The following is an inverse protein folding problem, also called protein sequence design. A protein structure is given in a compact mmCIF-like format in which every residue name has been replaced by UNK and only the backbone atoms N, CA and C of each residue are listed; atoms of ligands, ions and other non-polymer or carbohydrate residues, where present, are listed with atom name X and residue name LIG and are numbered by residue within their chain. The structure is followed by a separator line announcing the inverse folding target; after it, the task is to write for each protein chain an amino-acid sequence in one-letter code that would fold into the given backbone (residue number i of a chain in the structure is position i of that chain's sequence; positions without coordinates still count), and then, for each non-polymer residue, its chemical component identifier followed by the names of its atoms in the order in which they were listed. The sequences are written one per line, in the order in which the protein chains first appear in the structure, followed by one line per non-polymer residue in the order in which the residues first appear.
data_IF_713565792885
#
_entry.id   IF_713565792885
#
_cell.length_a   1.000
_cell.length_b   1.000
_cell.length_c   1.000
_cell.angle_alpha   90.00
_cell.angle_beta   90.00
_cell.angle_gamma   90.00
#
_symmetry.space_group_name_H-M   'P 1'
#
loop_
_entity.id
_entity.type
_entity.pdbx_description
1 polymer ?
#
# COMPACT_ATOMS: atom_id res chain seq x y z
N UNK A 1 5.99 12.15 -13.19
CA UNK A 1 6.90 11.33 -11.91
C UNK A 1 7.28 9.90 -12.05
N UNK A 2 6.66 9.43 -12.92
CA UNK A 2 7.05 8.54 -13.12
C UNK A 2 8.94 8.01 -13.78
N UNK A 3 9.17 9.31 -14.70
CA UNK A 3 10.44 9.25 -15.39
C UNK A 3 11.34 9.70 -14.25
N UNK A 4 11.03 10.56 -13.16
CA UNK A 4 11.94 10.80 -12.34
C UNK A 4 12.24 9.48 -10.94
N UNK A 5 10.69 8.67 -10.99
CA UNK A 5 11.07 7.63 -10.01
C UNK A 5 11.96 6.64 -11.23
N UNK A 6 12.10 6.70 -11.98
CA UNK A 6 13.20 5.62 -13.34
C UNK A 6 14.28 6.06 -12.88
N UNK A 7 14.67 7.76 -12.84
CA UNK A 7 16.37 8.38 -13.15
C UNK A 7 16.49 7.46 -12.09
N UNK A 8 15.91 7.66 -10.44
CA UNK A 8 16.42 7.65 -9.03
C UNK A 8 16.56 5.99 -9.53
N UNK A 9 15.49 4.98 -9.46
CA UNK A 9 16.23 3.87 -9.51
C UNK A 9 17.15 3.19 -10.08
N UNK A 10 17.65 4.27 -11.03
CA UNK A 10 18.87 3.37 -11.86
C UNK A 10 19.84 4.26 -11.15
N UNK A 11 19.91 5.76 -11.38
CA UNK A 11 20.97 5.64 -9.87
C UNK A 11 20.96 4.64 -8.74
N UNK A 12 20.15 4.55 -8.17
CA UNK A 12 20.47 3.90 -7.03
C UNK A 12 21.22 2.37 -7.00
N UNK A 13 20.85 1.45 -8.37
CA UNK A 13 21.40 0.20 -8.30
C UNK A 13 23.06 0.50 -8.18
N UNK A 14 23.24 1.74 -8.70
CA UNK A 14 25.81 1.64 -7.80
C UNK A 14 25.02 2.29 -6.61
N UNK A 15 23.92 2.91 -5.90
CA UNK A 15 23.76 3.25 -4.20
C UNK A 15 22.45 3.01 -3.76
N UNK A 16 22.59 1.54 -3.56
CA UNK A 16 20.98 0.82 -3.20
C UNK A 16 20.96 1.88 -1.59
N UNK A 17 21.70 1.44 -0.84
CA UNK A 17 21.28 2.41 0.18
C UNK A 17 20.70 3.30 0.87
N UNK A 18 21.22 4.37 -0.29
CA UNK A 18 21.17 6.26 -0.31
C UNK A 18 19.56 6.15 -1.06
N UNK A 19 19.16 4.98 -1.93
CA UNK A 19 17.35 5.25 -1.92
C UNK A 19 16.46 4.70 -1.25
N UNK A 20 17.50 3.57 -0.40
CA UNK A 20 16.55 3.12 0.46
C UNK A 20 15.86 4.48 1.98
N UNK A 21 17.15 5.02 2.02
CA UNK A 21 17.04 5.94 2.95
C UNK A 21 16.35 7.15 2.70
N UNK A 22 16.34 7.34 1.14
CA UNK A 22 15.58 8.32 0.31
C UNK A 22 13.78 8.39 0.96
N UNK A 23 13.45 7.08 0.57
CA UNK A 23 11.77 6.61 0.92
C UNK A 23 11.62 7.08 2.35
N UNK A 24 12.29 6.69 3.36
CA UNK A 24 11.54 7.90 4.80
C UNK A 24 11.30 9.27 4.09
N UNK A 25 12.67 9.36 3.88
CA UNK A 25 12.98 11.05 4.02
C UNK A 25 11.79 11.50 3.18
N UNK A 26 11.35 11.50 1.93
CA UNK A 26 10.05 11.81 0.90
C UNK A 26 8.85 11.60 1.92
N UNK A 27 8.44 10.62 2.68
CA UNK A 27 7.09 10.31 3.27
C UNK A 27 7.24 11.16 4.31
N UNK A 28 8.29 11.85 5.16
CA UNK A 28 8.34 13.08 6.04
C UNK A 28 8.15 13.60 5.63
N UNK A 29 8.25 14.49 4.64
CA UNK A 29 7.87 15.78 3.90
C UNK A 29 6.42 15.53 3.67
N UNK A 30 5.75 14.50 3.42
CA UNK A 30 4.36 14.48 3.73
C UNK A 30 3.54 15.31 2.48
N UNK A 31 4.54 15.52 1.32
CA UNK A 31 3.40 16.36 0.16
C UNK A 31 2.94 15.27 -0.61
N UNK A 32 1.83 15.32 -1.57
CA UNK A 32 1.20 14.27 -2.52
C UNK A 32 2.12 14.52 -3.20
N UNK A 33 2.68 14.60 -4.03
CA UNK A 33 3.83 14.17 -4.86
C UNK A 33 4.80 13.30 -4.20
N UNK A 34 5.02 14.01 -3.18
CA UNK A 34 6.36 13.05 -1.83
C UNK A 34 5.97 11.62 -1.99
N UNK A 35 4.85 11.91 -1.44
CA UNK A 35 3.83 10.06 -1.17
C UNK A 35 3.35 9.37 -2.50
N UNK A 36 3.53 10.09 -3.57
CA UNK A 36 3.28 9.07 -5.24
C UNK A 36 4.71 8.81 -5.75
N UNK A 37 5.43 8.97 -5.17
CA UNK A 37 6.79 9.41 -5.44
C UNK A 37 7.24 7.83 -4.81
N UNK A 38 7.14 8.16 -3.48
CA UNK A 38 7.71 6.29 -3.11
C UNK A 38 6.31 5.73 -3.18
N UNK A 39 5.88 5.68 -3.37
CA UNK A 39 4.74 4.99 -4.40
C UNK A 39 5.71 3.74 -5.38
N UNK A 40 5.90 4.87 -5.95
CA UNK A 40 6.52 4.05 -7.42
C UNK A 40 8.11 3.81 -6.92
N UNK A 41 9.27 4.50 -6.21
CA UNK A 41 10.06 3.62 -5.81
C UNK A 41 9.84 2.49 -4.79
N UNK A 42 8.92 2.07 -4.00
CA UNK A 42 8.68 0.83 -3.34
C UNK A 42 8.02 0.09 -4.42
N UNK A 43 7.17 0.58 -5.02
CA UNK A 43 6.76 -0.64 -6.44
C UNK A 43 7.57 -1.21 -7.11
N UNK A 44 9.26 -0.53 -7.18
CA UNK A 44 10.13 -0.94 -8.62
C UNK A 44 11.91 -1.21 -7.79
N UNK A 45 12.02 -0.72 -6.66
CA UNK A 45 13.38 -0.95 -5.95
C UNK A 45 13.12 -2.68 -5.54
N UNK A 46 14.37 -3.34 -5.42
CA UNK A 46 14.12 -4.52 -5.21
C UNK A 46 14.33 -4.87 -3.74
N UNK A 47 13.73 -5.79 -3.01
CA UNK A 47 13.61 -6.17 -1.92
C UNK A 47 15.25 -6.33 -1.04
N UNK A 48 16.03 -6.53 -2.01
CA UNK A 48 17.35 -6.86 -1.37
C UNK A 48 17.98 -5.08 -1.22
N UNK A 49 17.52 -4.04 -2.07
CA UNK A 49 17.98 -2.98 -1.49
C UNK A 49 17.33 -2.13 -0.35
N UNK A 50 16.13 -2.79 -0.70
CA UNK A 50 15.19 -1.70 0.42
C UNK A 50 15.00 -2.67 1.52
N UNK A 51 16.12 -3.49 1.95
CA UNK A 51 16.44 -4.81 3.09
C UNK A 51 14.96 -5.07 3.92
N UNK A 52 13.99 -4.66 3.62
CA UNK A 52 12.69 -5.87 3.80
C UNK A 52 11.49 -5.67 2.63
N UNK A 53 10.32 -6.83 2.66
CA UNK A 53 9.42 -6.37 1.75
C UNK A 53 8.79 -5.41 1.26
N UNK A 54 8.35 -4.80 0.56
CA UNK A 54 7.86 -3.73 0.20
C UNK A 54 6.71 -3.36 1.18
N UNK A 55 6.09 -4.42 1.30
CA UNK A 55 4.29 -3.94 1.94
C UNK A 55 4.38 -3.71 3.27
N UNK A 56 5.75 -4.20 4.21
CA UNK A 56 6.59 -4.27 5.41
C UNK A 56 7.10 -2.49 5.61
N UNK A 57 7.71 -2.25 4.44
CA UNK A 57 7.87 -1.31 4.12
C UNK A 57 7.02 0.03 4.42
N UNK A 58 6.30 -0.60 3.55
CA UNK A 58 4.56 0.43 3.75
C UNK A 58 4.06 0.71 4.80
N UNK A 59 3.74 -0.37 5.62
CA UNK A 59 2.99 0.20 6.70
C UNK A 59 4.47 0.93 7.41
N UNK A 60 5.42 0.26 7.85
CA UNK A 60 6.10 1.51 8.93
C UNK A 60 6.17 2.62 8.70
N UNK A 61 6.22 2.79 7.55
CA UNK A 61 6.03 4.39 6.96
C UNK A 61 4.94 5.06 7.38
N UNK A 62 3.27 4.37 7.52
CA UNK A 62 2.48 5.25 8.23
C UNK A 62 2.57 5.38 9.65
N UNK A 63 2.17 6.68 10.15
CA UNK A 63 2.53 7.56 11.51
C UNK A 63 1.64 8.92 11.36
N UNK A 64 1.08 10.01 10.15
CA UNK A 64 0.35 10.72 10.30
C UNK A 64 -1.26 10.54 9.55
N UNK A 65 -2.11 11.50 9.26
CA UNK A 65 -2.95 10.86 8.33
C UNK A 65 -2.63 11.03 6.90
N UNK A 66 -2.50 10.00 6.53
CA UNK A 66 -1.82 10.09 5.26
C UNK A 66 -3.50 9.82 3.86
N UNK A 67 -3.68 10.73 2.88
CA UNK A 67 -4.65 10.58 2.18
C UNK A 67 -5.25 9.29 1.78
N UNK A 68 -5.94 8.70 2.23
CA UNK A 68 -6.24 7.39 1.98
C UNK A 68 -6.20 7.10 0.04
N UNK A 69 -6.65 7.74 -0.71
CA UNK A 69 -7.00 7.74 -1.88
C UNK A 69 -4.99 7.32 -2.42
N UNK A 70 -4.14 8.33 -1.63
CA UNK A 70 -2.74 8.15 -2.38
C UNK A 70 -2.47 6.76 -1.40
N UNK A 71 -2.80 6.07 -0.47
CA UNK A 71 -2.33 4.58 0.21
C UNK A 71 -3.39 3.85 -1.17
N UNK A 72 -4.63 3.67 -1.90
CA UNK A 72 -5.20 3.13 -2.32
C UNK A 72 -4.39 3.02 -4.05
N UNK A 73 -3.61 4.37 -4.40
CA UNK A 73 -2.60 4.19 -5.62
C UNK A 73 -1.71 3.83 -5.32
N UNK A 74 -0.78 4.15 -4.44
CA UNK A 74 0.30 3.26 -4.24
C UNK A 74 0.07 1.53 -4.10
N UNK A 75 -0.29 1.06 -3.54
CA UNK A 75 -1.18 -0.15 -3.02
C UNK A 75 -1.37 -1.16 -4.81
N UNK A 76 -2.26 -0.18 -5.44
CA UNK A 76 -2.52 -1.22 -6.72
C UNK A 76 -1.18 -0.50 -7.52
N UNK A 77 -0.41 0.40 -7.13
CA UNK A 77 1.02 0.45 -8.37
C UNK A 77 1.95 -1.06 -7.46
N UNK A 78 2.15 -1.13 -6.39
CA UNK A 78 2.81 -2.35 -6.28
C UNK A 78 2.29 -4.09 -6.63
N UNK A 79 1.06 -3.81 -7.06
CA UNK A 79 0.38 -5.16 -6.49
C UNK A 79 0.68 -5.17 -8.23
N UNK A 80 0.38 -4.17 -9.41
CA UNK A 80 0.90 -4.56 -10.53
C UNK A 80 1.91 -4.06 -10.75
N UNK A 81 3.25 -4.11 -10.18
CA UNK A 81 4.59 -3.94 -10.76
C UNK A 81 5.05 -5.27 -10.00
N UNK A 82 4.46 -6.49 -9.63
CA UNK A 82 5.19 -7.47 -9.53
C UNK A 82 4.99 -8.13 -7.87
N UNK A 83 4.50 -6.94 -6.78
CA UNK A 83 4.36 -7.36 -5.65
C UNK A 83 2.98 -7.42 -5.16
N UNK A 84 2.79 -8.58 -5.25
CA UNK A 84 0.96 -8.85 -4.78
C UNK A 84 0.72 -8.82 -3.33
N UNK A 85 -0.56 -8.27 -3.15
CA UNK A 85 -1.11 -8.04 -1.89
C UNK A 85 -0.56 -9.46 -0.69
N UNK A 86 -0.30 -9.30 0.18
CA UNK A 86 0.52 -10.55 1.03
C UNK A 86 -1.25 -11.52 1.59
N UNK A 87 -1.17 -12.20 1.79
CA UNK A 87 -2.26 -13.15 2.03
C UNK A 87 -3.39 -12.84 3.08
N UNK A 88 -4.17 -13.50 3.47
CA UNK A 88 -5.59 -13.36 4.30
C UNK A 88 -4.99 -13.37 5.60
N UNK A 89 -4.10 -14.41 5.67
CA UNK A 89 -3.44 -13.81 7.57
C UNK A 89 -3.05 -12.58 7.89
N UNK A 90 -2.08 -12.27 6.94
CA UNK A 90 -1.61 -11.06 7.11
C UNK A 90 -2.54 -9.35 7.34
N UNK A 91 -3.24 -9.71 6.34
CA UNK A 91 -4.81 -9.19 5.91
C UNK A 91 -5.25 -8.90 7.33
N UNK A 92 -5.74 -10.72 8.03
CA UNK A 92 -6.56 -10.35 9.19
C UNK A 92 -5.85 -9.91 10.67
N UNK A 93 -4.64 -9.52 10.51
CA UNK A 93 -4.00 -9.43 11.47
C UNK A 93 -3.60 -8.25 11.60
N UNK A 94 -3.21 -7.48 10.42
CA UNK A 94 -3.69 -6.11 10.29
C UNK A 94 -5.06 -5.56 10.80
N UNK A 95 -6.00 -6.35 10.31
CA UNK A 95 -7.48 -5.95 10.90
C UNK A 95 -7.40 -5.37 12.02
N UNK A 96 -6.97 -6.54 12.95
CA UNK A 96 -7.69 -6.57 14.26
C UNK A 96 -6.64 -5.39 15.02
N UNK A 97 -6.09 -4.69 14.72
CA UNK A 97 -4.93 -3.57 15.17
C UNK A 97 -5.88 -2.57 15.96
N UNK A 98 -6.11 -2.30 14.91
CA UNK A 98 -7.40 -0.49 14.95
C UNK A 98 -8.66 -0.31 14.29
N UNK A 99 -8.81 0.18 14.62
CA UNK A 99 -10.50 0.71 13.06
C UNK A 99 -9.70 1.33 12.55
N UNK A 100 -8.46 2.14 12.24
CA UNK A 100 -7.54 2.63 11.29
C UNK A 100 -6.80 1.31 10.21
N UNK A 101 -6.87 0.51 10.77
CA UNK A 101 -5.86 -0.58 9.75
C UNK A 101 -6.71 -1.22 9.54
N UNK A 102 -8.03 -1.39 9.98
CA UNK A 102 -9.25 -2.53 9.45
C UNK A 102 -9.45 -1.76 8.38
N UNK A 103 -9.61 -0.58 8.05
CA UNK A 103 -10.00 0.43 7.03
C UNK A 103 -8.71 0.02 6.09
N UNK A 104 -7.27 -0.02 6.31
CA UNK A 104 -6.76 0.22 5.71
C UNK A 104 -6.33 -1.20 4.98
N UNK A 105 -6.34 -2.73 5.66
CA UNK A 105 -6.57 -4.02 4.98
C UNK A 105 -8.08 -4.07 4.23
N UNK A 106 -8.99 -3.34 4.41
CA UNK A 106 -9.94 -4.02 3.21
C UNK A 106 -9.68 -2.61 2.22
N UNK A 107 -9.12 -1.62 2.02
CA UNK A 107 -8.14 -1.01 0.90
C UNK A 107 -7.11 -2.14 0.43
N UNK A 108 -6.29 -2.79 1.24
CA UNK A 108 -5.66 -3.81 0.24
C UNK A 108 -6.14 -5.08 -0.12
N UNK A 109 -7.17 -5.66 0.29
CA UNK A 109 -8.22 -6.35 -0.26
C UNK A 109 -8.15 -6.24 -1.71
N UNK A 110 -8.86 -4.59 -1.63
CA UNK A 110 -9.30 -4.42 -2.97
C UNK A 110 -8.70 -4.41 -4.27
N UNK A 111 -7.27 -4.02 -4.05
CA UNK A 111 -6.36 -4.26 -4.70
C UNK A 111 -6.11 -5.59 -5.33
N UNK A 112 -6.66 -6.84 -4.55
CA UNK A 112 -5.88 -7.94 -5.09
C UNK A 112 -6.75 -8.61 -5.88
N UNK A 113 -6.21 -9.57 -6.80
CA UNK A 113 -6.64 -10.16 -8.05
C UNK A 113 -7.49 -11.35 -7.26
N UNK A 114 -7.44 -11.64 -6.41
CA UNK A 114 -7.63 -13.54 -5.93
C UNK A 114 -8.94 -12.95 -4.49
N UNK A 115 -10.24 -13.19 -4.82
CA UNK A 115 -11.15 -13.56 -4.02
C UNK A 115 -11.05 -14.59 -3.06
N UNK A 116 -11.57 -14.25 -1.87
CA UNK A 116 -10.88 -15.15 -0.79
C UNK A 116 -12.73 -15.01 0.38
N UNK A 117 -13.24 -16.04 0.47
CA UNK A 117 -14.56 -15.89 1.29
C UNK A 117 -14.02 -15.42 2.65
N UNK A 118 -12.94 -15.64 3.12
CA UNK A 118 -12.58 -15.75 4.65
C UNK A 118 -12.46 -14.39 5.15
N UNK A 119 -12.29 -13.80 3.77
CA UNK A 119 -12.12 -11.70 4.01
C UNK A 119 -13.15 -11.18 4.04
N UNK A 120 -14.75 -11.72 3.38
CA UNK A 120 -16.16 -11.46 3.15
C UNK A 120 -16.52 -10.65 4.95
N UNK A 121 -16.41 -11.06 5.57
CA UNK A 121 -16.64 -10.96 7.15
C UNK A 121 -15.67 -9.78 7.66
N UNK A 122 -14.20 -9.58 7.22
CA UNK A 122 -13.34 -8.40 7.35
C UNK A 122 -13.99 -6.93 6.42
N UNK A 123 -14.67 -7.63 5.13
CA UNK A 123 -15.12 -6.16 4.79
C UNK A 123 -16.43 -5.51 5.36
N UNK A 124 -17.41 -6.63 6.01
CA UNK A 124 -18.69 -6.43 6.32
C UNK A 124 -18.31 -5.51 7.63
N UNK A 125 -17.48 -6.03 8.47
CA UNK A 125 -17.47 -5.61 9.74
C UNK A 125 -16.04 -4.38 9.64
N UNK A 126 -15.80 -3.61 8.30
CA UNK A 126 -14.84 -2.72 8.86
C UNK A 126 -15.54 -1.31 9.15
N UNK A 127 -15.48 -0.33 9.57
CA UNK A 127 -15.29 0.75 10.06
C UNK A 127 -16.10 1.56 8.71
N UNK A 128 -17.24 2.09 8.92
CA UNK A 128 -17.27 3.57 7.93
C UNK A 128 -16.42 4.50 8.38
N UNK A 129 -16.28 5.29 6.75
CA UNK A 129 -15.40 6.62 7.15
C UNK A 129 -15.62 7.12 5.93
N UNK A 130 -16.70 7.81 5.38
CA UNK A 130 -16.24 8.78 3.85
C UNK A 130 -16.64 7.85 2.75
N UNK A 131 -16.99 8.47 2.01
CA UNK A 131 -17.50 7.67 0.54
C UNK A 131 -16.50 7.06 -0.31
N UNK A 132 -15.29 6.88 -0.22
CA UNK A 132 -14.14 6.02 -0.68
C UNK A 132 -14.30 4.75 -0.11
N UNK A 133 -14.77 4.56 0.97
CA UNK A 133 -14.42 3.40 1.83
C UNK A 133 -15.98 2.40 1.69
N UNK A 134 -17.08 3.34 1.83
CA UNK A 134 -18.35 2.81 1.37
C UNK A 134 -18.17 1.95 -0.40
N UNK A 135 -17.56 2.94 -1.16
CA UNK A 135 -17.52 2.62 -2.27
C UNK A 135 -17.04 1.11 -3.00
N UNK A 136 -16.06 1.48 -1.94
CA UNK A 136 -15.35 -0.03 -2.28
C UNK A 136 -15.75 -1.37 -1.57
N UNK A 137 -16.46 -0.96 -0.11
CA UNK A 137 -17.06 -2.10 0.11
C UNK A 137 -18.00 -2.52 -0.34
N UNK A 138 -19.13 -1.91 -0.99
CA UNK A 138 -20.25 -2.30 -1.72
C UNK A 138 -19.38 -2.78 -3.05
N UNK A 139 -18.39 -2.23 -3.83
CA UNK A 139 -17.78 -3.17 -4.89
C UNK A 139 -17.66 -4.60 -4.29
N UNK A 140 -16.85 -4.45 -3.40
CA UNK A 140 -16.16 -6.14 -2.94
C UNK A 140 -17.08 -6.94 -2.70
N UNK A 141 -18.40 -6.64 -2.09
CA UNK A 141 -19.77 -7.58 -1.84
C UNK A 141 -20.74 -7.82 -2.81
N UNK A 142 -20.36 -7.07 -4.12
CA UNK A 142 -21.20 -7.68 -5.05
C UNK A 142 -20.40 -8.25 -5.75
N UNK A 143 -18.83 -8.29 -5.81
CA UNK A 143 -18.58 -9.61 -6.91
C UNK A 143 -18.45 -10.95 -6.29
N UNK A 144 -18.85 -11.23 -4.86
CA UNK A 144 -19.38 -12.51 -4.51
C UNK A 144 -20.81 -12.83 -4.73
N UNK A 145 -21.43 -11.81 -5.91
CA UNK A 145 -22.80 -12.43 -5.94
C UNK A 145 -22.66 -13.02 -7.66
#
# INVERSE_FOLDING_TARGET
MRTIASWLLTYGKDKPRRLAKLIPALWRRHGREDLKLDGLLLANISTEELGEDPWMALIHLFGKQEPMEIILEIAEEMNRSGHPVPDDEWLIAMAQQSPLWHQIAMLFISVRDKESSQLRDLVISAPGGGELFERIRNRLLQQDN
#
